data_IF_652474384523
#
_entry.id   IF_652474384523
#
_cell.length_a   1.000
_cell.length_b   1.000
_cell.length_c   1.000
_cell.angle_alpha   90.00
_cell.angle_beta   90.00
_cell.angle_gamma   90.00
#
_symmetry.space_group_name_H-M   'P 1'
#
loop_
_entity.id
_entity.type
_entity.pdbx_description
1 polymer ?
#
# COMPACT_ATOMS: atom_id res chain seq x y z
N UNK A 1 26.96 10.63 -18.26
CA UNK A 1 26.05 10.17 -19.15
C UNK A 1 24.46 9.82 -17.96
N UNK A 2 23.78 10.85 -18.40
CA UNK A 2 22.31 10.34 -17.12
C UNK A 2 21.49 9.13 -17.95
N UNK A 3 21.76 8.10 -17.18
CA UNK A 3 20.33 7.15 -17.89
C UNK A 3 19.08 7.45 -17.59
N UNK A 4 18.73 8.00 -18.32
CA UNK A 4 17.47 8.85 -18.29
C UNK A 4 16.69 7.35 -19.00
N UNK A 5 16.30 6.32 -18.10
CA UNK A 5 15.05 5.26 -17.87
C UNK A 5 13.93 6.38 -17.56
N UNK A 6 13.04 6.56 -18.92
CA UNK A 6 12.15 7.05 -18.57
C UNK A 6 10.84 6.20 -17.96
N UNK A 7 11.10 6.03 -16.62
CA UNK A 7 10.34 5.02 -15.83
C UNK A 7 9.08 5.77 -15.05
N UNK A 8 8.21 5.06 -16.23
CA UNK A 8 6.96 6.15 -16.41
C UNK A 8 6.33 6.28 -14.99
N UNK A 9 5.12 6.72 -15.19
CA UNK A 9 4.15 6.83 -14.06
C UNK A 9 4.11 6.17 -13.06
N UNK A 10 4.36 5.87 -11.90
CA UNK A 10 3.92 4.68 -10.91
C UNK A 10 3.27 5.02 -10.20
N UNK A 11 1.95 4.71 -10.22
CA UNK A 11 0.71 4.71 -8.93
C UNK A 11 0.45 3.18 -8.12
N UNK A 12 0.85 3.59 -7.19
CA UNK A 12 0.40 1.77 -6.84
C UNK A 12 -0.67 2.34 -5.42
N UNK A 13 -2.20 1.61 -4.94
CA UNK A 13 -3.30 2.29 -3.78
C UNK A 13 -3.39 0.92 -3.88
N UNK A 14 -3.49 0.34 -2.22
CA UNK A 14 -3.90 -0.61 -1.63
C UNK A 14 -5.04 -0.30 -0.46
N UNK A 15 -6.10 -0.94 -0.31
CA UNK A 15 -7.11 -0.64 0.31
C UNK A 15 -7.84 -1.89 1.20
N UNK A 16 -8.14 -2.05 2.24
CA UNK A 16 -8.25 -3.09 2.83
C UNK A 16 -9.09 -2.79 3.74
N UNK A 17 -10.38 -3.01 3.84
CA UNK A 17 -11.66 -2.73 4.52
C UNK A 17 -13.11 -3.10 5.26
N UNK A 18 -13.72 -2.93 5.99
CA UNK A 18 -15.11 -3.84 6.66
C UNK A 18 -15.91 -3.16 7.02
N UNK A 19 -17.15 -2.69 7.09
CA UNK A 19 -18.37 -2.50 7.51
C UNK A 19 -18.61 -2.72 8.90
N UNK A 20 -18.21 -3.00 9.86
CA UNK A 20 -19.04 -3.99 11.42
C UNK A 20 -19.81 -2.79 11.64
N UNK A 21 -20.90 -3.61 12.80
CA UNK A 21 -21.57 -2.96 13.71
C UNK A 21 -20.74 -1.97 15.00
N UNK A 22 -19.60 -1.73 14.21
CA UNK A 22 -18.63 -0.97 15.20
C UNK A 22 -18.05 0.20 14.58
N UNK A 23 -18.66 0.24 12.96
CA UNK A 23 -18.21 1.27 12.17
C UNK A 23 -17.22 1.05 11.07
N UNK A 24 -16.61 1.57 10.17
CA UNK A 24 -15.83 1.10 9.24
C UNK A 24 -14.29 1.21 9.82
N UNK A 25 -13.62 0.11 9.61
CA UNK A 25 -12.31 -0.04 9.97
C UNK A 25 -11.86 -0.43 8.47
N UNK A 26 -10.40 0.42 8.44
CA UNK A 26 -9.63 -0.06 7.22
C UNK A 26 -8.49 0.21 7.42
N UNK A 27 -7.49 0.18 6.57
CA UNK A 27 -5.86 0.32 6.04
C UNK A 27 -5.60 0.60 4.99
N UNK A 28 -5.49 1.80 4.49
CA UNK A 28 -5.39 1.75 3.27
C UNK A 28 -3.71 2.88 3.15
N UNK A 29 -2.71 2.19 1.97
CA UNK A 29 -1.89 2.82 1.87
C UNK A 29 -1.83 3.41 -0.06
N UNK A 30 -0.44 4.81 -0.21
CA UNK A 30 -0.81 5.32 -1.82
C UNK A 30 0.43 5.32 -1.84
N UNK A 31 1.22 4.97 -3.00
CA UNK A 31 2.33 5.40 -3.56
C UNK A 31 2.07 6.82 -4.58
N UNK A 32 2.77 7.84 -4.57
CA UNK A 32 2.14 8.90 -5.45
C UNK A 32 3.24 8.72 -6.50
N UNK A 33 3.16 9.30 -7.64
CA UNK A 33 4.15 9.59 -8.59
C UNK A 33 5.21 10.67 -7.99
N UNK A 34 5.15 11.47 -7.55
CA UNK A 34 5.71 12.55 -6.43
C UNK A 34 6.57 12.12 -5.61
N UNK A 35 6.90 10.70 -5.52
CA UNK A 35 7.31 9.73 -4.39
C UNK A 35 6.70 9.78 -3.20
N UNK A 36 5.60 10.25 -3.20
CA UNK A 36 4.87 10.30 -1.24
C UNK A 36 4.17 9.34 -1.34
N UNK A 37 4.65 9.03 -0.03
CA UNK A 37 3.86 7.13 1.03
C UNK A 37 2.60 8.14 1.61
N UNK A 38 1.66 7.70 1.32
CA UNK A 38 0.68 7.96 2.39
C UNK A 38 0.36 6.30 3.37
N UNK A 39 -0.23 6.55 4.08
CA UNK A 39 -0.61 5.79 5.17
C UNK A 39 -2.37 6.07 5.64
N UNK A 40 -3.01 5.48 5.97
CA UNK A 40 -4.68 6.00 6.31
C UNK A 40 -4.39 4.05 7.44
N UNK A 41 -4.86 4.53 8.60
CA UNK A 41 -5.42 3.04 9.33
C UNK A 41 -6.29 3.65 10.15
N UNK A 42 -7.78 2.86 10.10
CA UNK A 42 -8.89 3.64 11.05
C UNK A 42 -9.40 2.18 11.24
N UNK A 43 -8.54 1.62 12.96
CA UNK A 43 -9.19 0.48 13.72
C UNK A 43 -9.86 1.75 14.81
N UNK A 44 -11.26 0.88 14.81
CA UNK A 44 -11.93 1.62 16.25
C UNK A 44 -11.93 0.77 17.38
N UNK A 45 -10.59 0.58 17.91
CA UNK A 45 -10.14 -0.71 18.70
C UNK A 45 -10.17 0.88 19.70
N UNK A 46 -10.85 0.76 21.11
CA UNK A 46 -10.59 1.69 22.28
C UNK A 46 -10.66 3.16 21.77
N UNK A 47 -11.72 3.43 20.99
CA UNK A 47 -12.11 4.73 20.44
C UNK A 47 -10.74 5.53 19.82
N UNK A 48 -9.84 4.65 19.53
CA UNK A 48 -8.62 5.57 19.10
C UNK A 48 -8.40 6.09 18.12
N UNK A 49 -8.11 7.24 17.51
CA UNK A 49 -7.65 8.28 16.33
C UNK A 49 -7.37 7.50 15.10
N UNK A 50 -7.33 7.89 13.99
CA UNK A 50 -7.64 7.57 13.13
C UNK A 50 -5.83 7.69 12.52
N UNK A 51 -5.04 7.00 12.27
CA UNK A 51 -3.54 7.25 12.00
C UNK A 51 -3.55 7.61 10.63
N UNK A 52 -3.13 8.72 10.34
CA UNK A 52 -2.52 9.43 9.35
C UNK A 52 -1.22 9.63 9.07
N UNK A 53 -0.48 9.42 8.27
CA UNK A 53 1.24 9.48 7.95
C UNK A 53 1.53 9.45 6.48
N UNK A 54 2.37 10.57 6.73
CA UNK A 54 2.91 10.90 5.15
C UNK A 54 4.29 11.05 5.17
N UNK A 55 5.06 10.20 3.90
CA UNK A 55 6.76 10.21 4.13
C UNK A 55 6.92 10.25 2.89
N UNK A 56 8.29 10.86 2.12
CA UNK A 56 8.80 11.05 0.99
C UNK A 56 9.30 9.76 0.94
N UNK A 57 9.59 8.52 -0.18
CA UNK A 57 10.48 7.67 -0.74
C UNK A 57 11.56 8.17 -0.98
N UNK A 58 12.79 7.19 -0.90
CA UNK A 58 14.19 7.55 -1.36
C UNK A 58 13.84 6.58 -3.31
N UNK A 59 14.23 7.23 -4.28
CA UNK A 59 14.34 6.90 -5.46
C UNK A 59 14.13 4.92 -5.51
N UNK A 60 15.40 4.87 -4.53
CA UNK A 60 15.73 3.15 -4.93
C UNK A 60 14.64 2.69 -4.03
N UNK A 61 13.52 3.23 -3.35
CA UNK A 61 12.61 2.42 -2.59
C UNK A 61 11.40 2.71 -3.56
N UNK A 62 10.95 3.73 -4.33
CA UNK A 62 10.51 3.53 -5.57
C UNK A 62 10.63 2.43 -6.76
N UNK A 63 11.95 1.98 -7.11
CA UNK A 63 12.37 1.26 -8.42
C UNK A 63 11.74 0.21 -7.49
N UNK A 64 12.88 -0.54 -6.45
CA UNK A 64 12.05 -1.73 -6.06
C UNK A 64 10.88 -2.43 -5.93
N UNK A 65 9.92 -0.99 -5.54
CA UNK A 65 8.83 -1.66 -5.56
C UNK A 65 8.05 -1.95 -6.97
N UNK A 66 8.10 -0.75 -7.79
CA UNK A 66 8.26 -1.14 -9.43
C UNK A 66 8.82 -2.97 -9.81
N UNK A 67 9.81 -3.25 -9.39
CA UNK A 67 10.92 -4.32 -9.58
C UNK A 67 9.35 -5.81 -9.52
N UNK A 68 8.71 -4.89 -7.76
CA UNK A 68 8.37 -6.52 -7.22
C UNK A 68 6.75 -6.83 -7.45
N UNK A 69 6.45 -4.90 -8.33
CA UNK A 69 5.09 -5.68 -9.14
C UNK A 69 5.27 -6.10 -10.17
N UNK A 70 6.45 -5.81 -11.09
CA UNK A 70 6.51 -6.77 -12.43
C UNK A 70 6.62 -7.83 -12.12
N UNK A 71 7.82 -8.47 -11.06
CA UNK A 71 8.31 -9.97 -10.78
C UNK A 71 7.10 -10.18 -10.58
N UNK A 72 6.40 -9.54 -9.94
CA UNK A 72 4.51 -10.58 -9.52
C UNK A 72 3.68 -10.93 -10.59
N UNK A 73 4.03 -10.51 -11.68
CA UNK A 73 3.13 -10.41 -12.86
C UNK A 73 1.71 -10.24 -12.58
N UNK A 74 1.70 -9.71 -11.50
CA UNK A 74 -0.08 -9.53 -11.18
C UNK A 74 -0.89 -7.75 -12.29
N UNK A 75 -0.10 -7.61 -13.15
CA UNK A 75 -0.20 -6.84 -14.74
C UNK A 75 -1.17 -7.52 -15.35
N UNK A 76 -1.05 -8.67 -14.85
CA UNK A 76 -1.11 -9.63 -16.61
C UNK A 76 -2.47 -10.70 -16.25
N UNK A 77 -2.81 -10.66 -14.96
CA UNK A 77 -4.16 -10.94 -14.06
C UNK A 77 -5.58 -10.31 -13.86
N UNK A 78 -6.64 -11.10 -14.38
CA UNK A 78 -7.95 -10.22 -14.04
C UNK A 78 -9.24 -10.65 -13.19
N UNK A 79 -9.58 -9.83 -12.52
CA UNK A 79 -10.66 -9.80 -11.34
C UNK A 79 -12.20 -10.63 -11.18
N UNK A 80 -12.44 -10.74 -13.07
CA UNK A 80 -13.74 -11.36 -13.44
C UNK A 80 -13.82 -12.33 -12.71
N UNK A 81 -13.25 -13.25 -12.38
CA UNK A 81 -13.43 -14.98 -10.95
C UNK A 81 -13.40 -14.66 -9.76
N UNK A 82 -12.73 -13.33 -9.39
CA UNK A 82 -12.54 -13.25 -7.67
C UNK A 82 -13.86 -12.66 -7.13
N UNK A 83 -13.82 -13.80 -5.83
CA UNK A 83 -14.74 -13.82 -4.84
C UNK A 83 -15.22 -11.57 -4.71
N UNK A 84 -16.44 -11.41 -4.48
CA UNK A 84 -17.02 -10.13 -4.53
C UNK A 84 -17.08 -9.45 -2.90
N UNK A 85 -16.63 -8.44 -3.29
CA UNK A 85 -16.79 -8.00 -2.10
C UNK A 85 -17.97 -8.06 -1.23
N UNK A 86 -18.38 -8.37 0.51
CA UNK A 86 -19.30 -8.77 1.02
C UNK A 86 -19.32 -8.08 2.59
N UNK A 87 -19.80 -8.48 3.83
CA UNK A 87 -19.96 -7.68 4.74
C UNK A 87 -18.61 -8.28 5.88
N UNK A 88 -17.73 -9.03 5.29
CA UNK A 88 -16.69 -9.55 6.04
C UNK A 88 -15.65 -8.47 5.52
N UNK A 89 -15.38 -8.28 4.70
CA UNK A 89 -14.78 -6.92 3.95
C UNK A 89 -14.02 -7.28 2.54
N UNK A 90 -13.88 -5.65 2.21
CA UNK A 90 -13.50 -5.57 0.75
C UNK A 90 -11.95 -5.50 0.58
N UNK A 91 -10.89 -5.84 -0.51
CA UNK A 91 -9.95 -5.40 -1.05
C UNK A 91 -10.10 -5.21 -2.19
N UNK A 92 -8.85 -3.66 -2.32
CA UNK A 92 -8.94 -2.88 -3.39
C UNK A 92 -7.43 -2.92 -4.16
N UNK A 93 -6.96 -3.11 -4.98
CA UNK A 93 -5.27 -2.78 -5.44
C UNK A 93 -5.58 -1.94 -6.90
N UNK A 94 -4.97 -1.20 -6.95
CA UNK A 94 -4.58 0.05 -8.18
C UNK A 94 -3.28 0.49 -8.12
N UNK A 95 -2.82 0.02 -9.77
CA UNK A 95 -1.34 -0.34 -10.48
C UNK A 95 -1.70 0.68 -11.59
N UNK A 96 -0.56 1.78 -11.47
CA UNK A 96 -0.15 2.22 -13.02
C UNK A 96 0.94 1.95 -12.90
N UNK A 97 1.22 1.59 -14.22
CA UNK A 97 2.73 1.34 -14.71
C UNK A 97 2.95 1.70 -15.95
N UNK A 98 3.55 2.86 -16.21
CA UNK A 98 3.94 3.58 -17.90
C UNK A 98 2.26 3.83 -18.49
N UNK A 99 2.35 3.21 -18.98
CA UNK A 99 1.00 3.13 -19.81
C UNK A 99 -0.04 2.17 -20.06
N UNK A 100 0.08 0.79 -18.71
CA UNK A 100 -0.69 -0.05 -17.95
C UNK A 100 -1.81 0.55 -16.59
N UNK A 101 -2.73 0.34 -16.33
CA UNK A 101 -3.65 0.79 -15.14
C UNK A 101 -4.26 -0.87 -15.32
N UNK A 102 -4.26 -1.49 -13.87
CA UNK A 102 -4.91 -2.20 -13.55
C UNK A 102 -5.82 -1.75 -12.44
N UNK A 103 -7.03 -2.48 -11.68
CA UNK A 103 -7.91 -2.00 -10.83
C UNK A 103 -8.76 -3.24 -10.32
N UNK A 104 -8.07 -3.54 -9.46
CA UNK A 104 -8.62 -5.29 -8.89
C UNK A 104 -9.46 -4.61 -7.38
N UNK A 105 -10.77 -5.68 -7.47
CA UNK A 105 -11.97 -5.51 -6.43
C UNK A 105 -12.21 -6.83 -6.07
N UNK A 106 -11.53 -7.33 -4.80
CA UNK A 106 -12.67 -8.56 -4.02
C UNK A 106 -12.64 -8.67 -3.24
N UNK A 107 -13.00 -9.69 -2.29
CA UNK A 107 -13.61 -9.76 -1.07
C UNK A 107 -12.27 -9.48 0.34
N UNK A 108 -12.23 -9.91 1.16
CA UNK A 108 -11.16 -9.88 2.24
C UNK A 108 -10.77 -11.52 2.26
N UNK A 109 -9.91 -11.52 1.79
CA UNK A 109 -9.09 -12.90 1.73
C UNK A 109 -8.40 -13.23 3.71
N UNK A 110 -8.73 -14.19 4.01
CA UNK A 110 -8.13 -14.14 4.88
C UNK A 110 -7.12 -15.37 5.31
N UNK A 111 -7.05 -16.61 4.24
CA UNK A 111 -5.91 -17.16 3.95
C UNK A 111 -5.85 -17.85 2.71
N UNK A 112 -4.50 -18.84 2.75
CA UNK A 112 -4.69 -19.29 1.71
C UNK A 112 -5.72 -20.98 1.24
N UNK A 113 -6.23 -21.18 2.11
CA UNK A 113 -7.40 -21.73 1.71
C UNK A 113 -8.72 -21.42 0.85
N UNK A 114 -8.85 -19.59 1.50
CA UNK A 114 -9.69 -19.42 0.60
C UNK A 114 -9.60 -19.02 -0.72
N UNK A 115 -8.12 -18.95 -0.92
CA UNK A 115 -7.09 -18.60 -2.24
C UNK A 115 -7.89 -20.04 -3.25
N UNK A 116 -7.22 -21.19 -2.45
CA UNK A 116 -7.54 -22.16 -2.99
C UNK A 116 -8.69 -22.45 -3.91
N UNK A 117 -10.11 -22.19 -2.84
CA UNK A 117 -11.16 -22.58 -3.08
C UNK A 117 -11.73 -21.87 -3.76
N UNK A 118 -10.87 -20.98 -4.66
CA UNK A 118 -11.81 -19.75 -5.31
C UNK A 118 -11.85 -20.42 -6.81
N UNK A 119 -12.36 -19.50 -8.16
CA UNK A 119 -12.26 -19.91 -9.32
C UNK A 119 -11.27 -19.73 -10.19
N UNK A 120 -10.41 -18.81 -9.12
CA UNK A 120 -9.16 -18.02 -10.06
C UNK A 120 -8.00 -18.43 -8.67
N UNK A 121 -7.82 -19.46 -8.57
CA UNK A 121 -6.38 -20.02 -7.31
C UNK A 121 -5.23 -18.89 -7.64
N UNK A 122 -5.02 -19.18 -9.14
CA UNK A 122 -3.18 -18.93 -9.22
C UNK A 122 -3.51 -17.44 -9.20
N UNK A 123 -4.30 -16.91 -10.15
CA UNK A 123 -4.26 -15.14 -9.61
C UNK A 123 -4.38 -14.47 -8.29
N UNK A 124 -5.34 -15.22 -7.39
CA UNK A 124 -5.40 -14.66 -6.05
C UNK A 124 -4.27 -14.88 -5.42
N UNK A 125 -3.23 -15.45 -5.61
CA UNK A 125 -2.22 -16.15 -5.48
C UNK A 125 -1.26 -15.19 -5.29
N UNK A 126 -1.40 -15.02 -6.65
CA UNK A 126 -0.23 -13.91 -6.89
C UNK A 126 -0.79 -12.59 -6.28
N UNK A 127 -2.24 -12.06 -5.87
CA UNK A 127 -2.68 -11.03 -5.49
C UNK A 127 -2.01 -11.36 -3.91
N UNK A 128 -2.18 -12.37 -3.34
CA UNK A 128 -2.00 -12.43 -1.84
C UNK A 128 -0.98 -12.40 -1.42
N UNK A 129 0.55 -12.86 -2.22
CA UNK A 129 2.26 -12.92 -2.01
C UNK A 129 2.23 -11.13 -2.26
N UNK A 130 1.95 -10.96 -3.29
CA UNK A 130 2.14 -9.41 -3.59
C UNK A 130 1.31 -8.49 -2.06
N UNK A 131 -0.28 -8.44 -1.86
CA UNK A 131 -0.01 -7.64 -0.51
C UNK A 131 0.22 -8.30 0.24
N UNK A 132 0.78 -9.29 0.35
CA UNK A 132 1.90 -9.60 2.05
C UNK A 132 3.13 -8.58 1.68
N UNK A 133 3.62 -9.26 0.80
CA UNK A 133 5.24 -8.76 0.84
C UNK A 133 4.88 -7.15 0.58
N UNK A 134 4.02 -6.25 0.33
CA UNK A 134 3.83 -5.15 0.42
C UNK A 134 3.71 -4.32 1.73
N UNK A 135 2.54 -4.82 2.12
CA UNK A 135 2.21 -4.64 3.74
C UNK A 135 3.35 -5.22 4.79
N UNK A 136 4.24 -6.44 4.36
CA UNK A 136 5.42 -6.96 5.18
C UNK A 136 6.38 -5.83 5.03
N UNK A 137 6.87 -5.80 3.98
CA UNK A 137 7.56 -4.12 3.19
C UNK A 137 7.68 -3.32 4.11
N UNK A 138 6.12 -2.23 4.28
CA UNK A 138 5.70 -1.71 4.76
C UNK A 138 5.74 -1.35 6.61
N UNK A 139 5.52 -2.51 7.06
CA UNK A 139 5.12 -3.21 8.07
C UNK A 139 6.64 -2.67 8.74
N UNK A 140 7.72 -3.46 8.04
CA UNK A 140 9.05 -3.58 8.67
C UNK A 140 9.43 -2.42 8.20
N UNK A 141 9.47 -1.87 7.42
CA UNK A 141 10.03 -0.22 6.96
C UNK A 141 9.76 0.76 8.16
N UNK A 142 8.47 0.60 8.09
CA UNK A 142 8.36 1.94 9.49
C UNK A 142 8.43 1.29 10.61
N UNK A 143 8.32 0.15 11.22
CA UNK A 143 8.32 -0.14 12.30
C UNK A 143 10.32 0.23 12.52
N UNK A 144 11.09 -0.32 11.87
CA UNK A 144 12.22 0.13 11.80
C UNK A 144 12.61 1.62 11.98
N UNK A 145 12.19 2.20 10.86
CA UNK A 145 12.66 3.43 11.00
C UNK A 145 11.75 4.48 11.93
N UNK A 146 10.70 3.92 12.84
CA UNK A 146 10.09 4.31 14.31
C UNK A 146 10.87 4.22 15.14
N UNK A 147 11.37 2.60 15.10
CA UNK A 147 12.37 2.46 16.62
C UNK A 147 14.10 3.15 16.16
N UNK A 148 14.56 3.40 14.95
CA UNK A 148 15.86 3.40 15.21
C UNK A 148 16.00 5.15 14.80
N UNK A 149 14.74 6.04 14.14
CA UNK A 149 15.30 7.51 14.31
C UNK A 149 14.43 8.25 14.78
N UNK A 150 14.54 8.63 16.14
CA UNK A 150 14.50 10.09 16.99
C UNK A 150 14.37 11.19 15.94
N UNK A 151 13.38 11.17 14.53
CA UNK A 151 13.55 12.54 13.51
C UNK A 151 12.34 13.02 13.92
N UNK A 152 12.45 14.01 13.97
CA UNK A 152 11.53 15.16 14.29
C UNK A 152 10.42 14.92 13.19
N UNK A 153 8.80 14.56 13.59
CA UNK A 153 7.52 14.75 12.36
C UNK A 153 8.06 16.16 12.08
N UNK A 154 7.73 16.15 11.25
CA UNK A 154 7.41 17.65 10.63
C UNK A 154 5.70 17.55 10.45
N UNK A 155 5.11 17.89 11.74
CA UNK A 155 4.28 18.62 11.67
C UNK A 155 3.79 19.78 10.95
N UNK A 156 3.10 19.45 10.25
CA UNK A 156 2.14 20.83 9.08
C UNK A 156 1.54 21.68 9.95
N UNK A 157 2.79 22.94 10.36
CA UNK A 157 2.44 24.41 11.15
C UNK A 157 3.44 24.27 11.60
N UNK A 158 4.63 25.04 11.21
CA UNK A 158 5.24 26.33 11.27
C UNK A 158 6.96 26.14 10.92
N UNK A 159 7.10 27.00 9.87
CA UNK A 159 8.43 27.18 9.57
C UNK A 159 8.98 28.66 10.32
N UNK A 160 9.17 28.43 11.49
CA UNK A 160 10.15 29.32 12.28
C UNK A 160 11.50 28.73 12.43
N UNK A 161 12.10 29.28 11.75
CA UNK A 161 13.62 30.15 11.23
C UNK A 161 14.40 29.89 12.93
N UNK A 162 15.61 28.96 12.91
CA UNK A 162 16.14 29.61 13.72
C UNK A 162 17.46 28.88 13.81
N UNK A 163 18.42 29.76 13.36
CA UNK A 163 19.77 29.51 13.54
C UNK A 163 20.50 29.04 14.88
N UNK A 164 21.40 28.08 15.11
CA UNK A 164 22.31 27.60 15.70
C UNK A 164 23.59 27.60 14.82
N UNK A 165 24.25 28.52 15.71
CA UNK A 165 25.57 29.45 15.74
C UNK A 165 26.62 28.32 16.68
N UNK A 166 27.36 27.36 16.52
CA UNK A 166 28.67 26.64 16.69
C UNK A 166 27.90 25.61 18.09
#
# INVERSE_FOLDING_TARGET
MADGVDDGEFYLRYYVGHKGKFGHEFLEFEFRPDGKLRYANNSNYKNDTMIRKEIFLTPAVLKECRRIVADSEIMKEDDNNWPEPDRVGRQELEIVMGNEHISFTTSKIGSLMDVQTSKDPEGLRIFYYLVQIAICSFKYSLVLFGLWTGIVFCDSGTCGGGNLDL
#
